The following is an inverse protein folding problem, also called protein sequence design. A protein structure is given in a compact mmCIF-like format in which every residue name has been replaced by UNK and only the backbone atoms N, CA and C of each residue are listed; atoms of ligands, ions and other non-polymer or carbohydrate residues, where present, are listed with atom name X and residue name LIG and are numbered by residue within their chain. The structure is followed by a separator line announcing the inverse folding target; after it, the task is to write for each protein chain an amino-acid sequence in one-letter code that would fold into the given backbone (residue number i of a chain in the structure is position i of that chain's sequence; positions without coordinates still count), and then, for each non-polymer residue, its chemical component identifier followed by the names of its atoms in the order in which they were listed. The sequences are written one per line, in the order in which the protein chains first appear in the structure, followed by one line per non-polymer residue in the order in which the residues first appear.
data_IF_018292988417
#
_entry.id   IF_018292988417
#
_cell.length_a   1.000
_cell.length_b   1.000
_cell.length_c   1.000
_cell.angle_alpha   90.00
_cell.angle_beta   90.00
_cell.angle_gamma   90.00
#
_symmetry.space_group_name_H-M   'P 1'
#
loop_
_entity.id
_entity.type
_entity.pdbx_description
1 polymer ?
#
# COMPACT_ATOMS: atom_id res chain seq x y z
N UNK A 1 16.92 3.76 -14.76
CA UNK A 1 15.55 4.42 -14.25
C UNK A 1 15.06 3.23 -13.27
N UNK A 2 14.26 2.74 -12.73
CA UNK A 2 14.08 2.07 -12.12
C UNK A 2 13.31 0.59 -13.01
N UNK A 3 13.15 0.95 -14.25
CA UNK A 3 12.40 -0.05 -15.13
C UNK A 3 13.38 -1.29 -15.61
N UNK A 4 14.78 -0.77 -15.42
CA UNK A 4 16.31 -1.22 -15.83
C UNK A 4 16.89 -2.03 -14.99
N UNK A 5 16.46 -1.84 -13.38
CA UNK A 5 16.39 -2.86 -12.20
C UNK A 5 16.00 -4.33 -11.82
N UNK A 6 14.52 -3.93 -12.42
CA UNK A 6 13.99 -5.01 -11.97
C UNK A 6 14.44 -6.39 -12.63
N UNK A 7 14.50 -7.57 -11.70
CA UNK A 7 15.52 -8.85 -11.84
C UNK A 7 16.95 -8.58 -12.22
N UNK A 8 17.49 -7.32 -11.94
CA UNK A 8 18.36 -7.33 -12.42
C UNK A 8 19.72 -7.44 -11.23
N UNK A 9 20.50 -8.52 -11.07
CA UNK A 9 21.41 -8.17 -9.60
C UNK A 9 22.76 -8.01 -9.81
N UNK A 10 23.07 -7.39 -11.04
CA UNK A 10 24.32 -7.80 -11.57
C UNK A 10 25.49 -6.66 -10.84
N UNK A 11 24.64 -5.58 -9.94
CA UNK A 11 25.39 -4.67 -9.48
C UNK A 11 25.52 -5.79 -7.65
N UNK A 12 24.79 -6.67 -7.58
CA UNK A 12 24.66 -7.15 -6.04
C UNK A 12 25.79 -8.18 -6.68
N UNK A 13 25.46 -8.87 -7.43
CA UNK A 13 27.68 -9.99 -8.00
C UNK A 13 28.33 -9.44 -8.08
N UNK A 14 28.49 -7.85 -8.11
CA UNK A 14 29.83 -6.59 -8.43
C UNK A 14 30.09 -6.24 -7.05
N UNK A 15 29.97 -6.85 -5.86
CA UNK A 15 29.76 -6.16 -4.57
C UNK A 15 29.13 -4.67 -3.97
N UNK A 16 27.69 -4.39 -5.34
CA UNK A 16 27.98 -2.58 -5.05
C UNK A 16 26.85 -2.93 -4.05
N UNK A 17 26.81 -3.71 -2.45
CA UNK A 17 25.60 -3.48 -1.41
C UNK A 17 25.86 -1.96 -1.38
N UNK A 18 26.31 -1.59 -0.76
CA UNK A 18 26.90 -0.19 0.27
C UNK A 18 26.66 0.92 -0.64
N UNK A 19 26.43 1.24 -1.85
CA UNK A 19 26.24 2.22 -2.55
C UNK A 19 24.36 1.96 -2.65
N UNK A 20 24.05 0.93 -2.74
CA UNK A 20 22.42 0.62 -2.84
C UNK A 20 22.21 1.35 -1.25
N UNK A 21 22.50 0.93 0.00
CA UNK A 21 22.07 0.97 1.50
C UNK A 21 22.45 2.66 1.38
N UNK A 22 23.71 3.08 0.88
CA UNK A 22 23.59 4.36 0.94
C UNK A 22 22.52 4.95 0.10
N UNK A 23 21.98 4.75 -0.99
CA UNK A 23 20.90 5.40 -1.88
C UNK A 23 19.85 5.36 -1.10
N UNK A 24 19.50 4.35 -0.64
CA UNK A 24 18.59 3.47 0.86
C UNK A 24 18.00 4.69 1.95
N UNK A 25 19.15 5.39 2.08
CA UNK A 25 19.75 6.21 3.56
C UNK A 25 19.46 7.59 3.67
N UNK A 26 19.79 7.91 1.75
CA UNK A 26 20.11 9.61 1.67
C UNK A 26 18.60 9.76 0.96
N UNK A 27 18.18 8.87 0.12
CA UNK A 27 16.99 9.36 -0.95
C UNK A 27 15.83 9.11 -0.41
N UNK A 28 14.96 10.26 -0.51
CA UNK A 28 13.42 10.13 -0.05
C UNK A 28 12.55 9.75 -0.60
N UNK A 29 11.43 8.92 -0.30
CA UNK A 29 11.04 8.10 -0.94
C UNK A 29 9.60 9.02 -1.55
N UNK A 30 9.45 8.50 -2.76
CA UNK A 30 8.44 9.37 -3.40
C UNK A 30 7.06 9.03 -2.63
N UNK A 31 6.16 10.33 -3.00
CA UNK A 31 5.17 11.03 -1.91
C UNK A 31 3.88 9.80 -2.68
N UNK A 32 3.10 8.74 -2.02
CA UNK A 32 1.66 8.02 -2.38
C UNK A 32 1.05 8.73 -2.84
N UNK A 33 0.86 8.50 -4.69
CA UNK A 33 -0.03 9.35 -5.54
C UNK A 33 -0.83 8.08 -5.98
N UNK A 34 -2.02 8.26 -6.82
CA UNK A 34 -2.76 7.76 -7.71
C UNK A 34 -2.12 7.24 -8.64
N UNK A 35 -1.15 8.35 -9.30
CA UNK A 35 -0.41 8.04 -10.45
C UNK A 35 0.64 7.08 -10.75
N UNK A 36 1.18 7.32 -9.37
CA UNK A 36 2.09 5.84 -9.74
C UNK A 36 3.71 6.62 -10.71
N UNK A 37 4.80 5.86 -10.96
CA UNK A 37 6.00 6.00 -11.26
C UNK A 37 5.32 5.22 -12.67
N UNK A 38 6.04 5.79 -14.13
CA UNK A 38 6.06 4.85 -14.95
C UNK A 38 6.66 3.92 -15.35
N UNK A 39 7.68 4.31 -14.92
CA UNK A 39 8.32 2.65 -14.92
C UNK A 39 7.49 1.34 -14.05
N UNK A 40 6.50 1.80 -13.40
CA UNK A 40 5.04 0.70 -12.47
C UNK A 40 4.26 0.84 -13.08
N UNK A 41 3.73 1.63 -13.69
CA UNK A 41 2.62 2.01 -14.56
C UNK A 41 2.81 1.21 -16.04
N UNK A 42 3.82 1.48 -16.63
CA UNK A 42 3.77 1.14 -18.25
C UNK A 42 5.13 0.63 -18.14
N UNK A 43 5.91 -0.14 -17.09
CA UNK A 43 7.19 -0.35 -18.06
C UNK A 43 7.66 -1.63 -16.58
N UNK A 44 6.66 -2.32 -15.40
CA UNK A 44 6.83 -3.22 -14.90
C UNK A 44 7.41 -4.53 -15.84
N UNK A 45 8.69 -4.48 -15.13
CA UNK A 45 9.71 -5.57 -15.77
C UNK A 45 9.63 -6.11 -17.16
N UNK A 46 9.96 -4.56 -17.85
CA UNK A 46 9.84 -4.26 -19.03
C UNK A 46 11.46 -5.06 -19.68
N UNK A 47 11.38 -5.79 -20.56
CA UNK A 47 12.65 -6.55 -20.94
C UNK A 47 12.72 -5.96 -22.38
N UNK A 48 13.75 -5.43 -22.92
CA UNK A 48 14.12 -4.95 -24.30
C UNK A 48 14.31 -5.74 -25.23
N UNK A 49 14.44 -7.02 -24.93
CA UNK A 49 13.93 -8.19 -25.58
C UNK A 49 13.13 -8.81 -25.58
N UNK A 50 11.85 -8.95 -24.91
CA UNK A 50 10.70 -8.48 -25.19
C UNK A 50 9.57 -7.91 -24.66
N UNK A 51 9.75 -6.34 -25.68
CA UNK A 51 8.96 -5.53 -24.84
C UNK A 51 7.46 -5.78 -24.82
N UNK A 52 7.14 -5.50 -23.55
CA UNK A 52 5.55 -5.53 -23.15
C UNK A 52 5.49 -4.23 -22.01
N UNK A 53 4.15 -4.03 -21.62
CA UNK A 53 3.65 -3.02 -21.40
C UNK A 53 2.56 -3.74 -20.37
N UNK A 54 3.46 -3.55 -19.25
CA UNK A 54 2.77 -4.28 -17.92
C UNK A 54 2.57 -3.28 -17.02
N UNK A 55 1.13 -3.23 -16.67
CA UNK A 55 1.13 -1.57 -15.35
C UNK A 55 0.44 -2.86 -14.11
N UNK A 56 1.43 -2.27 -12.94
CA UNK A 56 1.11 -2.85 -11.83
C UNK A 56 -0.47 -2.46 -11.38
N UNK A 57 -0.76 -1.28 -11.24
CA UNK A 57 -1.72 -0.50 -10.71
C UNK A 57 -3.21 -1.34 -11.34
N UNK A 58 -3.15 -1.28 -12.47
CA UNK A 58 -4.12 -2.36 -13.39
C UNK A 58 -4.15 -3.71 -12.76
N UNK A 59 -3.29 -4.33 -12.69
CA UNK A 59 -3.14 -5.77 -12.00
C UNK A 59 -3.81 -5.58 -10.74
N UNK A 60 -3.37 -4.71 -9.70
CA UNK A 60 -3.52 -4.50 -8.09
C UNK A 60 -5.46 -4.72 -8.15
N UNK A 61 -5.37 -3.71 -9.47
CA UNK A 61 -7.55 -3.33 -9.71
C UNK A 61 -7.83 -5.01 -9.96
N UNK A 62 -7.28 -5.74 -10.89
CA UNK A 62 -7.15 -6.85 -11.59
C UNK A 62 -7.55 -7.87 -10.29
N UNK A 63 -6.61 -7.99 -9.68
CA UNK A 63 -6.46 -8.83 -8.28
C UNK A 63 -7.41 -9.06 -6.98
N UNK A 64 -7.72 -7.75 -6.95
CA UNK A 64 -8.80 -7.43 -6.22
C UNK A 64 -10.18 -7.91 -6.45
N UNK A 65 -10.37 -7.99 -7.94
CA UNK A 65 -11.41 -8.44 -8.27
C UNK A 65 -11.42 -10.46 -8.17
N UNK A 66 -10.64 -10.38 -8.51
CA UNK A 66 -10.21 -11.60 -8.74
C UNK A 66 -9.87 -12.14 -7.34
N UNK A 67 -9.81 -11.97 -6.20
CA UNK A 67 -9.73 -12.50 -4.90
C UNK A 67 -11.21 -12.20 -4.30
N UNK A 68 -12.17 -11.41 -4.67
CA UNK A 68 -12.99 -11.12 -4.37
C UNK A 68 -13.35 -10.28 -3.35
N UNK A 69 -12.42 -9.09 -3.42
CA UNK A 69 -12.64 -8.55 -2.17
C UNK A 69 -13.76 -7.15 -2.44
N UNK A 70 -14.29 -6.77 -1.41
CA UNK A 70 -15.43 -6.08 -1.55
C UNK A 70 -14.85 -4.71 -1.81
N UNK A 71 -15.92 -3.77 -2.36
CA UNK A 71 -15.53 -2.97 -2.79
C UNK A 71 -15.41 -1.88 -1.65
N UNK A 72 -15.11 -0.32 -2.10
CA UNK A 72 -14.64 0.50 -1.41
C UNK A 72 -15.38 0.45 0.30
N UNK A 73 -16.50 1.19 -0.14
CA UNK A 73 -17.96 1.58 0.68
C UNK A 73 -17.86 0.90 1.53
N UNK A 74 -18.09 -0.73 1.76
CA UNK A 74 -17.77 -1.52 2.38
C UNK A 74 -17.07 -1.58 3.48
N UNK A 75 -15.63 -1.45 3.03
CA UNK A 75 -14.30 -1.31 3.99
C UNK A 75 -14.88 0.10 5.00
N UNK A 76 -14.69 1.38 3.93
CA UNK A 76 -15.05 2.16 4.77
C UNK A 76 -16.12 2.11 5.87
N UNK A 77 -17.01 1.70 5.69
CA UNK A 77 -18.18 1.80 6.54
C UNK A 77 -17.84 1.07 7.76
N UNK A 78 -17.32 0.08 7.68
CA UNK A 78 -16.76 -0.58 8.53
C UNK A 78 -15.18 -0.26 9.31
N UNK A 79 -14.62 0.37 9.15
CA UNK A 79 -13.31 1.12 9.06
C UNK A 79 -13.87 2.33 10.00
N UNK A 80 -15.31 2.84 9.84
CA UNK A 80 -15.37 4.02 9.92
C UNK A 80 -16.73 4.41 11.03
N UNK A 81 -17.82 3.50 10.78
CA UNK A 81 -18.92 3.67 11.09
C UNK A 81 -19.68 4.89 10.45
N UNK A 82 -19.28 5.54 9.33
CA UNK A 82 -19.99 6.38 8.54
C UNK A 82 -20.41 5.88 7.59
N UNK A 83 -22.08 5.96 7.40
CA UNK A 83 -22.78 5.48 6.00
C UNK A 83 -22.73 6.69 5.25
N UNK A 84 -22.21 5.63 3.90
CA UNK A 84 -21.76 6.16 2.63
C UNK A 84 -23.28 6.24 1.65
N UNK A 85 -24.23 7.07 1.45
CA UNK A 85 -25.56 6.48 0.81
C UNK A 85 -25.03 7.30 -0.70
N UNK A 86 -23.87 8.32 -1.06
CA UNK A 86 -23.70 9.02 -1.79
C UNK A 86 -22.38 9.34 -2.58
N UNK A 87 -22.32 9.55 -3.85
CA UNK A 87 -20.99 10.21 -3.90
C UNK A 87 -20.50 11.62 -3.51
N UNK A 88 -21.69 12.37 -3.07
CA UNK A 88 -21.00 13.21 -2.20
C UNK A 88 -20.45 13.28 -0.66
N UNK A 89 -20.81 12.08 -0.37
CA UNK A 89 -20.48 11.41 1.07
C UNK A 89 -19.24 11.09 0.95
N UNK A 90 -18.77 10.28 -0.44
CA UNK A 90 -17.11 10.35 -0.41
C UNK A 90 -16.51 11.39 -0.50
N UNK A 91 -16.69 12.73 -0.24
CA UNK A 91 -16.36 13.81 -0.41
C UNK A 91 -15.53 14.19 1.21
N UNK A 92 -16.12 13.62 2.31
CA UNK A 92 -15.55 13.47 3.28
C UNK A 92 -14.20 13.18 3.97
N UNK A 93 -13.97 12.09 2.50
CA UNK A 93 -12.66 11.01 2.86
C UNK A 93 -11.99 10.86 1.50
N UNK A 94 -12.43 12.09 0.41
CA UNK A 94 -11.79 11.58 -0.76
C UNK A 94 -12.03 13.40 -1.74
N UNK A 95 -10.85 14.09 -1.91
CA UNK A 95 -11.07 15.12 -2.56
C UNK A 95 -12.07 15.55 -3.86
N UNK A 96 -12.60 16.11 -3.40
CA UNK A 96 -13.79 16.17 -4.65
C UNK A 96 -13.46 16.23 -6.53
N UNK A 97 -12.09 16.40 -6.83
CA UNK A 97 -11.76 16.52 -7.93
C UNK A 97 -11.79 14.68 -8.14
N UNK A 98 -10.75 14.26 -7.18
CA UNK A 98 -10.93 12.70 -7.46
C UNK A 98 -12.26 11.88 -7.51
N UNK A 99 -13.28 12.02 -6.72
CA UNK A 99 -14.51 12.18 -6.72
C UNK A 99 -14.68 11.70 -7.84
N UNK A 100 -15.10 13.19 -8.69
CA UNK A 100 -15.62 13.83 -9.67
C UNK A 100 -15.00 12.75 -10.75
N UNK A 101 -13.47 12.37 -11.21
CA UNK A 101 -12.89 11.36 -12.01
C UNK A 101 -13.62 9.78 -11.78
N UNK A 102 -13.73 9.49 -10.68
CA UNK A 102 -14.22 8.59 -10.06
C UNK A 102 -15.75 8.18 -10.54
N UNK A 103 -16.60 9.05 -10.60
CA UNK A 103 -17.89 9.02 -11.14
C UNK A 103 -18.25 9.02 -13.14
N UNK A 104 -16.85 9.22 -13.43
CA UNK A 104 -16.25 9.21 -14.55
C UNK A 104 -16.42 7.66 -15.45
N UNK A 105 -15.35 6.99 -14.34
CA UNK A 105 -15.30 5.48 -14.40
C UNK A 105 -15.96 4.53 -13.67
N UNK A 106 -16.93 5.14 -12.94
CA UNK A 106 -17.78 3.60 -11.50
C UNK A 106 -19.43 4.31 -12.23
N UNK A 107 -20.05 2.82 -12.33
CA UNK A 107 -21.96 3.58 -13.00
C UNK A 107 -22.63 3.97 -10.91
N UNK A 108 -21.80 2.90 -10.08
CA UNK A 108 -22.52 3.44 -9.12
C UNK A 108 -21.10 3.45 -8.06
N UNK A 109 -21.01 4.71 -6.65
CA UNK A 109 -20.42 4.70 -5.84
C UNK A 109 -19.77 3.80 -5.23
N UNK A 110 -20.87 2.41 -5.12
CA UNK A 110 -20.37 1.22 -4.34
C UNK A 110 -19.45 0.27 -4.80
N UNK A 111 -19.18 0.90 -6.25
CA UNK A 111 -18.50 -0.37 -7.48
C UNK A 111 -17.19 -0.24 -7.41
N UNK A 112 -16.71 0.99 -6.61
CA UNK A 112 -15.55 1.86 -6.36
C UNK A 112 -14.32 0.31 -5.93
N UNK A 113 -13.25 -0.08 -6.46
CA UNK A 113 -12.62 -0.45 -6.08
C UNK A 113 -11.65 -0.26 -5.06
N UNK A 114 -11.24 -1.17 -3.81
CA UNK A 114 -10.91 -0.73 -2.67
C UNK A 114 -9.75 -0.36 -2.71
N UNK A 115 -8.38 -0.67 -3.45
CA UNK A 115 -7.29 -0.32 -4.10
C UNK A 115 -6.98 0.86 -4.50
N UNK A 116 -7.93 1.20 -5.41
CA UNK A 116 -8.28 2.89 -5.96
C UNK A 116 -8.71 4.08 -5.24
N UNK A 117 -9.59 3.67 -4.46
CA UNK A 117 -10.22 4.41 -3.18
C UNK A 117 -9.20 4.93 -2.59
N UNK A 118 -8.85 3.53 -1.82
CA UNK A 118 -7.60 3.83 -1.04
C UNK A 118 -6.38 4.84 -0.78
N UNK A 119 -5.98 4.92 -2.33
CA UNK A 119 -4.81 5.74 -2.48
C UNK A 119 -5.11 7.28 -3.39
N UNK A 120 -6.85 7.09 -2.99
CA UNK A 120 -7.25 8.71 -3.44
C UNK A 120 -7.58 9.16 -1.63
N UNK A 121 -7.70 8.70 -0.94
CA UNK A 121 -7.93 9.06 0.43
C UNK A 121 -6.91 10.23 0.63
N UNK A 122 -7.64 11.42 1.40
CA UNK A 122 -6.78 12.42 2.23
C UNK A 122 -5.97 11.29 3.46
N UNK A 123 -4.81 11.93 3.74
CA UNK A 123 -3.71 11.12 4.44
C UNK A 123 -4.47 11.49 5.74
N UNK A 124 -4.09 10.93 6.73
CA UNK A 124 -4.36 11.19 8.37
C UNK A 124 -3.18 11.98 8.56
N UNK A 125 -3.06 12.98 9.49
CA UNK A 125 -2.12 13.53 10.07
C UNK A 125 -0.98 12.56 10.61
N UNK A 126 0.38 13.33 9.88
CA UNK A 126 1.66 12.27 10.21
C UNK A 126 1.75 11.01 9.43
N UNK A 127 0.55 10.61 8.26
CA UNK A 127 0.39 9.54 8.04
C UNK A 127 0.82 9.36 6.77
N UNK A 128 1.05 8.44 6.09
CA UNK A 128 0.84 8.56 4.20
C UNK A 128 -0.08 7.71 3.29
N UNK A 129 -0.94 7.56 4.55
CA UNK A 129 -2.44 6.48 4.23
C UNK A 129 -3.61 7.26 4.88
N UNK A 130 -4.73 6.79 4.34
CA UNK A 130 -6.35 7.45 4.28
C UNK A 130 -6.72 6.59 5.76
N UNK A 131 -7.74 7.28 6.11
CA UNK A 131 -8.41 6.05 7.12
C UNK A 131 -8.78 4.78 6.83
N UNK A 132 -8.71 4.46 5.74
CA UNK A 132 -9.40 2.98 5.15
C UNK A 132 -8.36 1.98 5.59
N UNK A 133 -7.12 2.37 4.68
CA UNK A 133 -5.65 2.04 4.99
C UNK A 133 -5.19 1.35 6.33
N UNK A 134 -4.66 2.78 6.91
CA UNK A 134 -5.06 3.28 8.30
C UNK A 134 -5.55 2.04 9.25
N UNK A 135 -7.04 1.89 9.17
CA UNK A 135 -7.47 1.04 9.69
C UNK A 135 -7.37 -0.79 9.34
N UNK A 136 -7.32 -0.87 8.18
CA UNK A 136 -6.91 -2.23 7.69
C UNK A 136 -5.49 -2.96 8.31
N UNK A 137 -4.57 -1.68 7.63
CA UNK A 137 -3.07 -2.29 8.33
C UNK A 137 -2.68 -2.34 9.87
N UNK A 138 -3.31 -1.14 10.25
CA UNK A 138 -3.65 -1.17 11.74
C UNK A 138 -4.30 -2.95 12.47
N UNK A 139 -5.13 -3.42 11.94
CA UNK A 139 -6.05 -4.31 12.45
C UNK A 139 -4.80 -5.87 11.98
N UNK A 140 -4.59 -5.57 11.04
CA UNK A 140 -3.52 -6.81 10.56
C UNK A 140 -2.53 -6.69 11.31
N UNK A 141 -1.60 -5.74 12.11
CA UNK A 141 -0.39 -5.45 12.32
C UNK A 141 -0.58 -5.61 14.04
N UNK A 142 -2.01 -5.40 14.62
CA UNK A 142 -2.18 -5.85 16.15
C UNK A 142 -2.71 -7.08 16.01
N UNK A 143 -3.38 -7.88 14.85
CA UNK A 143 -3.54 -9.60 14.99
C UNK A 143 -1.72 -10.23 14.83
N UNK A 144 -0.97 -9.62 14.31
CA UNK A 144 0.62 -10.01 14.11
C UNK A 144 1.25 -10.03 15.28
N UNK A 145 0.88 -9.06 16.13
CA UNK A 145 1.87 -8.67 16.77
C UNK A 145 0.81 -9.69 18.42
N UNK A 146 -0.40 -9.52 18.68
CA UNK A 146 -0.66 -10.54 19.44
C UNK A 146 -1.50 -11.50 19.37
N UNK A 147 -1.03 -11.84 18.59
CA UNK A 147 -1.27 -13.55 17.72
C UNK A 147 -0.31 -14.01 17.69
N UNK A 148 1.10 -13.65 17.58
CA UNK A 148 2.12 -14.38 17.81
C UNK A 148 2.76 -14.55 18.82
N UNK A 149 2.32 -15.88 19.78
CA UNK A 149 3.53 -16.50 21.08
C UNK A 149 4.88 -15.94 20.90
N UNK A 150 5.75 -15.93 19.47
CA UNK A 150 7.14 -15.81 19.84
C UNK A 150 7.02 -14.10 19.25
N UNK A 151 6.27 -13.25 19.38
CA UNK A 151 6.99 -11.96 19.19
C UNK A 151 7.29 -11.29 20.26
N UNK A 152 8.69 -10.75 19.72
CA UNK A 152 10.21 -10.07 20.59
C UNK A 152 9.71 -9.75 22.22
N UNK A 153 8.57 -9.04 22.08
CA UNK A 153 8.33 -8.05 23.70
C UNK A 153 7.31 -8.37 24.25
N UNK A 154 6.93 -10.03 23.89
CA UNK A 154 6.15 -11.15 24.99
C UNK A 154 6.98 -11.24 25.89
N UNK A 155 6.29 -11.49 27.38
CA UNK A 155 7.40 -11.95 28.40
C UNK A 155 6.81 -13.31 28.90
N UNK A 156 6.97 -13.77 29.36
CA UNK A 156 7.02 -15.05 30.46
C UNK A 156 6.14 -16.34 29.81
N UNK A 157 7.18 -16.10 28.61
CA UNK A 157 6.52 -17.77 28.01
C UNK A 157 7.60 -18.59 27.23
N UNK A 158 8.16 -19.82 26.80
CA UNK A 158 9.09 -20.61 26.36
C UNK A 158 9.01 -19.92 25.48
N UNK A 159 10.33 -19.21 25.00
CA UNK A 159 10.88 -18.75 24.27
C UNK A 159 11.08 -16.65 23.85
N UNK A 160 10.63 -16.39 25.14
CA UNK A 160 10.74 -14.66 25.42
C UNK A 160 12.10 -14.54 25.35
N UNK A 161 12.28 -13.66 25.32
CA UNK A 161 13.76 -12.93 25.50
C UNK A 161 13.63 -12.26 26.62
N UNK A 162 14.99 -12.46 27.51
CA UNK A 162 14.91 -12.35 29.06
C UNK A 162 15.27 -9.88 28.98
N UNK A 163 14.43 -9.40 29.64
CA UNK A 163 14.34 -8.22 29.85
C UNK A 163 15.82 -7.10 29.31
N UNK A 164 16.53 -7.56 30.23
CA UNK A 164 18.30 -7.42 29.58
C UNK A 164 18.71 -7.78 28.19
N UNK A 165 18.02 -8.28 27.42
CA UNK A 165 18.03 -8.58 25.94
C UNK A 165 17.35 -7.62 24.84
N UNK A 166 15.91 -6.89 25.48
CA UNK A 166 15.53 -6.43 24.83
C UNK A 166 15.87 -4.67 25.50
N UNK A 167 16.56 -4.29 26.11
CA UNK A 167 16.91 -2.96 26.23
C UNK A 167 17.76 -2.70 25.46
N UNK A 168 17.40 -1.75 24.45
CA UNK A 168 18.40 -0.75 23.48
C UNK A 168 18.58 0.30 24.38
N UNK A 169 20.02 0.35 24.52
CA UNK A 169 20.45 1.45 25.15
C UNK A 169 20.70 2.99 23.86
#
# INVERSE_FOLDING_TARGET
MLKDRFFNMLEVWKGQITPIIRGLMAEPSKNIDPYGVIDLKDFLFFNPRRPSIVDLFSINVNRGRDHGLPGYVHILQYCTGYEIKSWKSLEKFIPPVKVKSLRKVYRHFRDIDLFVAGLLEYHLIDARVGPTFACLIGIQFYHWKYGDRFYFEHGGESGSFNPGSIDIH
#
